data_IF_147612535656
#
_entry.id   IF_147612535656
#
_cell.length_a   1.000
_cell.length_b   1.000
_cell.length_c   1.000
_cell.angle_alpha   90.00
_cell.angle_beta   90.00
_cell.angle_gamma   90.00
#
_symmetry.space_group_name_H-M   'P 1'
#
loop_
_entity.id
_entity.type
_entity.pdbx_description
1 polymer ?
#
# COMPACT_ATOMS: atom_id res chain seq x y z
N UNK A 1 36.53 2.61 -35.60
CA UNK A 1 35.11 2.92 -35.82
C UNK A 1 33.90 1.43 -35.98
N UNK A 2 34.26 0.70 -37.14
CA UNK A 2 33.94 -0.64 -36.93
C UNK A 2 33.89 -1.33 -36.29
N UNK A 3 35.21 -1.58 -35.56
CA UNK A 3 34.79 -2.64 -34.71
C UNK A 3 34.07 -2.25 -33.15
N UNK A 4 33.92 -0.81 -33.08
CA UNK A 4 33.66 -0.12 -31.98
C UNK A 4 31.78 -0.15 -31.97
N UNK A 5 31.06 -0.15 -33.53
CA UNK A 5 29.84 -0.78 -33.75
C UNK A 5 29.55 -1.79 -33.56
N UNK A 6 30.32 -2.72 -33.76
CA UNK A 6 29.91 -4.33 -33.53
C UNK A 6 29.97 -4.55 -32.27
N UNK A 7 31.34 -4.05 -31.15
CA UNK A 7 30.69 -4.65 -30.16
C UNK A 7 29.39 -3.80 -29.25
N UNK A 8 29.13 -2.63 -29.98
CA UNK A 8 27.74 -2.00 -29.38
C UNK A 8 26.83 -2.54 -29.54
N UNK A 9 26.65 -2.56 -30.54
CA UNK A 9 25.51 -3.84 -31.27
C UNK A 9 25.49 -5.23 -30.50
N UNK A 10 26.63 -5.64 -30.09
CA UNK A 10 27.20 -7.02 -29.59
C UNK A 10 26.21 -6.69 -27.94
N UNK A 11 27.18 -5.64 -27.22
CA UNK A 11 26.12 -5.31 -25.75
C UNK A 11 24.52 -5.12 -25.79
N UNK A 12 24.30 -4.53 -26.72
CA UNK A 12 22.80 -4.41 -27.13
C UNK A 12 22.38 -5.08 -27.00
N UNK A 13 22.48 -5.95 -28.05
CA UNK A 13 21.90 -7.34 -28.03
C UNK A 13 21.74 -8.78 -27.01
N UNK A 14 23.20 -8.46 -26.19
CA UNK A 14 23.55 -8.99 -24.97
C UNK A 14 22.19 -8.88 -23.97
N UNK A 15 22.19 -7.63 -23.44
CA UNK A 15 21.39 -7.03 -22.73
C UNK A 15 19.82 -7.16 -23.05
N UNK A 16 19.56 -6.96 -24.03
CA UNK A 16 17.86 -7.18 -24.60
C UNK A 16 17.70 -9.19 -24.72
N UNK A 17 18.92 -9.88 -25.23
CA UNK A 17 18.78 -10.93 -24.83
C UNK A 17 18.78 -11.87 -23.36
N UNK A 18 19.51 -10.99 -22.35
CA UNK A 18 19.36 -11.36 -20.91
C UNK A 18 18.17 -11.09 -20.31
N UNK A 19 17.97 -9.32 -20.86
CA UNK A 19 16.52 -9.19 -20.37
C UNK A 19 15.00 -10.10 -21.01
N UNK A 20 15.34 -10.94 -22.14
CA UNK A 20 14.04 -11.50 -22.37
C UNK A 20 14.05 -12.72 -21.56
N UNK A 21 15.54 -13.51 -21.82
CA UNK A 21 15.50 -14.64 -20.87
C UNK A 21 15.48 -14.83 -19.43
N UNK A 22 15.43 -13.51 -18.91
CA UNK A 22 16.01 -13.01 -17.32
C UNK A 22 14.71 -14.29 -16.86
N UNK A 23 15.43 -15.07 -15.54
CA UNK A 23 14.60 -16.07 -14.93
C UNK A 23 13.66 -15.45 -13.65
N UNK A 24 12.29 -14.74 -14.13
CA UNK A 24 11.93 -13.63 -13.70
C UNK A 24 10.84 -14.50 -12.34
N UNK A 25 10.58 -15.85 -12.42
CA UNK A 25 9.73 -16.57 -11.74
C UNK A 25 10.90 -17.40 -10.13
N UNK A 26 11.73 -17.39 -10.90
CA UNK A 26 13.17 -18.25 -10.17
C UNK A 26 13.28 -16.95 -8.79
N UNK A 27 13.82 -15.34 -9.63
CA UNK A 27 13.87 -14.25 -9.06
C UNK A 27 12.91 -13.72 -8.30
N UNK A 28 11.94 -13.47 -8.63
CA UNK A 28 11.06 -12.32 -8.06
C UNK A 28 10.39 -13.71 -6.56
N UNK A 29 9.86 -14.55 -7.60
CA UNK A 29 9.61 -16.00 -6.84
C UNK A 29 10.29 -16.55 -5.47
N UNK A 30 11.70 -16.62 -5.66
CA UNK A 30 12.38 -16.79 -4.23
C UNK A 30 12.65 -15.48 -3.09
N UNK A 31 12.31 -14.24 -3.99
CA UNK A 31 12.31 -12.97 -3.16
C UNK A 31 10.57 -12.85 -2.18
N UNK A 32 9.87 -13.27 -3.04
CA UNK A 32 8.46 -12.86 -2.47
C UNK A 32 8.09 -14.23 -1.66
N UNK A 33 8.81 -15.39 -1.80
CA UNK A 33 8.38 -16.93 -0.77
C UNK A 33 9.48 -16.61 0.39
N UNK A 34 11.07 -15.90 0.28
CA UNK A 34 11.32 -15.15 1.36
C UNK A 34 10.65 -14.32 2.42
N UNK A 35 10.02 -13.59 2.62
CA UNK A 35 8.79 -12.30 2.80
C UNK A 35 7.96 -13.29 3.32
N UNK A 36 7.61 -14.69 3.20
CA UNK A 36 6.23 -15.63 3.57
C UNK A 36 5.62 -14.73 2.48
N UNK A 37 5.59 -14.84 1.22
CA UNK A 37 4.40 -14.47 0.35
C UNK A 37 4.41 -15.68 -0.39
N UNK A 38 3.22 -16.26 -0.36
CA UNK A 38 2.76 -17.19 -1.36
C UNK A 38 2.54 -16.81 -2.98
N UNK A 39 2.41 -17.46 -4.00
CA UNK A 39 2.04 -16.87 -5.18
C UNK A 39 1.34 -18.52 -6.20
N UNK A 40 0.69 -17.99 -7.35
CA UNK A 40 0.15 -19.04 -8.24
C UNK A 40 1.61 -19.51 -9.12
N UNK A 41 1.58 -18.23 -9.94
CA UNK A 41 2.39 -18.54 -10.75
C UNK A 41 3.21 -16.81 -11.04
N UNK A 42 4.12 -16.78 -11.78
CA UNK A 42 5.18 -15.80 -12.17
C UNK A 42 5.49 -15.93 -13.76
N UNK A 43 4.66 -15.08 -14.40
CA UNK A 43 5.03 -15.04 -16.07
C UNK A 43 5.59 -13.85 -16.92
N UNK A 44 6.52 -13.81 -17.33
CA UNK A 44 7.14 -12.91 -18.40
C UNK A 44 8.73 -12.50 -18.47
N UNK A 45 9.18 -11.60 -18.43
CA UNK A 45 10.39 -10.99 -18.83
C UNK A 45 10.69 -9.99 -17.72
N UNK A 46 12.03 -9.26 -18.13
CA UNK A 46 12.36 -8.33 -16.75
C UNK A 46 11.69 -7.30 -16.79
N UNK A 47 11.44 -7.09 -18.43
CA UNK A 47 10.73 -5.34 -18.82
C UNK A 47 8.70 -5.49 -18.45
N UNK A 48 8.51 -7.01 -18.81
CA UNK A 48 6.93 -6.97 -18.52
C UNK A 48 6.81 -8.44 -17.91
N UNK A 49 6.10 -8.24 -17.02
CA UNK A 49 5.71 -9.29 -16.12
C UNK A 49 4.58 -9.36 -15.66
N UNK A 50 3.83 -10.91 -15.19
CA UNK A 50 2.64 -10.62 -14.23
C UNK A 50 2.50 -12.22 -13.40
N UNK A 51 2.33 -11.30 -11.89
CA UNK A 51 1.96 -12.04 -10.40
C UNK A 51 0.64 -12.75 -10.48
N UNK A 52 -0.09 -13.75 -10.69
CA UNK A 52 -0.96 -14.33 -9.71
C UNK A 52 -1.50 -14.83 -8.63
N UNK A 53 -2.37 -14.69 -8.17
CA UNK A 53 -2.75 -14.93 -6.70
C UNK A 53 -1.72 -14.76 -5.62
N UNK A 54 -1.47 -13.53 -5.43
CA UNK A 54 0.12 -13.59 -4.40
C UNK A 54 -0.81 -13.14 -3.10
N UNK A 55 -0.88 -13.56 -2.32
CA UNK A 55 -0.87 -13.85 -0.34
C UNK A 55 -0.58 -13.89 0.30
N UNK A 56 -0.52 -13.14 1.42
CA UNK A 56 0.26 -13.04 2.74
C UNK A 56 -0.49 -12.80 3.56
N UNK A 57 -0.92 -13.77 4.63
CA UNK A 57 -1.82 -13.37 5.70
C UNK A 57 -3.22 -13.76 5.24
N UNK A 58 -4.02 -12.91 5.99
CA UNK A 58 -5.34 -12.68 5.09
C UNK A 58 -5.47 -11.85 4.02
N UNK A 59 -4.49 -11.40 3.44
CA UNK A 59 -4.37 -10.85 2.30
C UNK A 59 -4.48 -11.28 1.10
N UNK A 60 -5.42 -11.48 0.03
CA UNK A 60 -4.82 -11.47 -1.54
C UNK A 60 -4.89 -10.70 -2.75
N UNK A 61 -4.61 -11.05 -3.67
CA UNK A 61 -4.62 -9.83 -4.37
C UNK A 61 -4.45 -11.12 -5.63
N UNK A 62 -5.53 -11.20 -6.64
CA UNK A 62 -5.89 -11.92 -7.58
C UNK A 62 -4.86 -11.74 -8.95
N UNK A 63 -4.32 -10.55 -9.20
CA UNK A 63 -3.84 -10.02 -10.68
C UNK A 63 -2.57 -8.97 -10.17
N UNK A 64 -1.61 -9.10 -10.97
CA UNK A 64 -0.36 -7.77 -10.69
C UNK A 64 0.41 -7.91 -11.92
N UNK A 65 0.10 -6.59 -13.21
CA UNK A 65 0.85 -6.67 -13.79
C UNK A 65 1.66 -6.01 -14.08
N UNK A 66 3.00 -6.09 -13.95
CA UNK A 66 4.42 -4.64 -13.98
C UNK A 66 4.47 -4.95 -15.42
N UNK A 67 4.80 -3.42 -15.47
CA UNK A 67 5.78 -3.09 -16.13
C UNK A 67 6.96 -2.31 -15.95
N UNK A 68 8.32 -2.51 -16.30
CA UNK A 68 9.46 -1.86 -15.54
C UNK A 68 10.05 -1.06 -17.04
N UNK A 69 9.96 -0.08 -16.81
CA UNK A 69 11.28 0.41 -17.80
C UNK A 69 12.01 1.04 -16.57
N UNK A 70 13.04 1.88 -17.11
CA UNK A 70 14.45 2.34 -16.82
C UNK A 70 14.12 2.88 -15.40
N UNK A 71 13.33 4.28 -15.58
CA UNK A 71 12.50 5.21 -14.90
C UNK A 71 12.04 5.18 -13.96
N UNK A 72 10.69 4.26 -14.49
CA UNK A 72 9.95 4.02 -13.51
C UNK A 72 8.87 2.67 -13.88
N UNK A 73 8.42 2.02 -12.55
CA UNK A 73 8.03 0.84 -12.42
C UNK A 73 6.60 1.26 -12.55
N UNK A 74 5.68 0.43 -13.20
CA UNK A 74 4.19 0.29 -13.52
C UNK A 74 3.54 -0.80 -12.77
N UNK A 75 2.83 -0.38 -11.66
CA UNK A 75 1.80 -2.06 -11.55
C UNK A 75 0.17 -1.72 -11.48
N UNK A 76 0.11 -2.51 -12.44
CA UNK A 76 -1.42 -2.66 -12.11
C UNK A 76 -2.11 -3.72 -11.69
N UNK A 77 -2.51 -3.94 -10.84
CA UNK A 77 -3.36 -4.21 -9.34
C UNK A 77 -4.57 -4.92 -9.95
N UNK A 78 -5.44 -5.62 -10.10
CA UNK A 78 -6.52 -6.53 -10.05
C UNK A 78 -6.88 -6.02 -11.22
N UNK A 79 -6.71 -5.59 -12.57
CA UNK A 79 -6.92 -4.54 -13.42
C UNK A 79 -7.21 -3.38 -13.55
N UNK A 80 -7.16 -2.76 -12.14
CA UNK A 80 -7.79 -1.14 -11.56
C UNK A 80 -7.07 -0.21 -11.14
N UNK A 81 -6.25 -0.47 -9.77
CA UNK A 81 -5.66 0.07 -9.23
C UNK A 81 -4.45 0.13 -9.68
N UNK A 82 -3.53 1.52 -9.51
CA UNK A 82 -2.50 1.74 -10.32
C UNK A 82 -1.17 2.52 -9.36
N UNK A 83 -0.74 1.22 -9.21
CA UNK A 83 0.75 1.86 -9.10
C UNK A 83 2.03 2.43 -9.29
N UNK A 84 2.83 3.38 -9.57
CA UNK A 84 3.69 4.23 -10.25
C UNK A 84 4.77 3.97 -8.76
N UNK A 85 6.37 3.50 -9.07
CA UNK A 85 7.23 3.68 -8.37
C UNK A 85 8.26 3.95 -9.07
N UNK A 86 9.51 5.22 -8.88
CA UNK A 86 10.20 5.92 -9.38
C UNK A 86 11.37 5.25 -8.76
N UNK A 87 12.34 4.64 -9.10
CA UNK A 87 13.68 4.36 -8.30
C UNK A 87 14.22 5.09 -7.67
N UNK A 88 14.92 6.10 -8.89
CA UNK A 88 15.80 7.02 -8.36
C UNK A 88 15.40 8.28 -7.62
N UNK A 89 13.84 8.89 -7.99
CA UNK A 89 13.72 9.59 -6.81
C UNK A 89 12.88 8.75 -5.34
N UNK A 90 13.15 7.92 -5.45
CA UNK A 90 13.15 7.11 -4.18
C UNK A 90 11.15 7.42 -3.43
N UNK A 91 10.10 7.63 -4.57
CA UNK A 91 9.28 7.86 -4.52
C UNK A 91 7.83 7.06 -5.50
N UNK A 92 6.42 6.75 -4.46
CA UNK A 92 5.86 5.88 -5.36
C UNK A 92 4.56 6.61 -5.54
N UNK A 93 3.56 6.37 -6.56
CA UNK A 93 2.26 7.39 -6.56
C UNK A 93 0.98 5.97 -6.62
N UNK A 94 0.32 5.65 -6.15
CA UNK A 94 -0.91 5.04 -6.01
C UNK A 94 -2.20 5.77 -5.83
N UNK A 95 -3.06 5.37 -7.54
CA UNK A 95 -4.44 5.88 -7.70
C UNK A 95 -5.52 4.56 -7.15
N UNK A 96 -5.87 5.06 -6.36
CA UNK A 96 -7.13 3.64 -5.65
C UNK A 96 -8.55 4.20 -6.21
N UNK A 97 -8.79 3.29 -7.57
CA UNK A 97 -10.63 4.09 -7.26
C UNK A 97 -11.63 3.01 -7.25
N UNK A 98 -12.39 3.20 -5.91
CA UNK A 98 -13.24 2.33 -5.63
C UNK A 98 -12.94 1.21 -5.13
N UNK A 99 -12.04 1.06 -4.32
CA UNK A 99 -11.15 -0.49 -4.23
C UNK A 99 -12.41 -0.84 -2.88
N UNK A 100 -12.74 -1.56 -2.97
CA UNK A 100 -13.73 -2.82 -2.72
C UNK A 100 -12.59 -3.60 -1.45
N UNK A 101 -12.97 -3.34 -0.43
CA UNK A 101 -11.73 -3.79 0.69
C UNK A 101 -12.19 -5.74 1.36
N UNK A 102 -13.51 -6.18 0.72
CA UNK A 102 -13.60 -7.23 1.05
C UNK A 102 -12.82 -8.39 -0.27
N UNK A 103 -12.64 -7.66 -1.79
CA UNK A 103 -11.89 -8.48 -2.52
C UNK A 103 -10.56 -8.42 -2.50
N UNK A 104 -10.12 -8.04 -1.57
CA UNK A 104 -8.37 -8.14 -0.98
C UNK A 104 -7.94 -8.93 0.19
N UNK A 105 -9.03 -9.58 0.67
CA UNK A 105 -9.49 -10.49 1.91
C UNK A 105 -9.62 -12.12 1.51
N UNK A 106 -8.52 -12.95 2.04
CA UNK A 106 -9.40 -14.27 1.96
C UNK A 106 -10.50 -14.63 3.03
N UNK A 107 -10.52 -14.13 3.85
CA UNK A 107 -11.52 -14.34 4.73
C UNK A 107 -12.33 -12.95 4.69
N UNK A 108 -13.03 -12.47 4.00
CA UNK A 108 -13.74 -10.94 4.38
C UNK A 108 -14.04 -10.78 5.91
N UNK A 109 -13.68 -9.71 6.30
CA UNK A 109 -14.31 -9.54 7.88
C UNK A 109 -14.78 -7.85 7.70
N UNK A 110 -13.39 -7.02 6.67
CA UNK A 110 -14.14 -5.68 6.75
C UNK A 110 -14.41 -5.34 5.39
N UNK A 111 -15.82 -4.96 5.52
CA UNK A 111 -16.36 -4.66 4.24
C UNK A 111 -16.61 -3.24 3.70
N UNK A 112 -16.54 -2.73 2.93
CA UNK A 112 -16.10 -0.99 2.46
C UNK A 112 -15.80 -1.01 1.39
N UNK A 113 -15.86 0.54 1.11
CA UNK A 113 -14.60 1.32 -0.26
C UNK A 113 -13.74 2.22 0.07
N UNK A 114 -12.30 2.31 -0.32
CA UNK A 114 -11.74 3.26 -0.28
C UNK A 114 -11.40 3.93 -1.67
N UNK A 115 -11.59 5.18 -1.20
CA UNK A 115 -11.48 5.94 -2.35
C UNK A 115 -10.02 6.78 -2.07
N UNK A 116 -9.00 6.68 -3.61
CA UNK A 116 -8.00 8.00 -2.71
C UNK A 116 -7.69 8.31 -4.48
N UNK A 117 -7.59 10.21 -4.71
CA UNK A 117 -7.51 10.08 -5.81
C UNK A 117 -6.40 10.38 -6.12
N UNK A 118 -4.73 10.48 -5.53
CA UNK A 118 -3.61 10.79 -5.45
C UNK A 118 -2.80 9.97 -3.94
N UNK A 119 -2.23 8.90 -3.72
CA UNK A 119 -1.28 8.76 -2.60
C UNK A 119 -0.03 8.95 -3.14
N UNK A 120 0.76 9.82 -3.16
CA UNK A 120 2.14 10.43 -2.83
C UNK A 120 3.02 9.88 -1.68
N UNK A 121 4.18 9.06 -2.48
CA UNK A 121 4.59 8.08 -1.07
C UNK A 121 6.30 8.82 -1.43
N UNK A 122 7.16 9.16 -0.31
CA UNK A 122 8.25 9.50 -0.78
C UNK A 122 8.98 9.03 0.44
N UNK A 123 10.09 8.48 0.02
CA UNK A 123 11.45 7.83 1.38
C UNK A 123 12.07 9.02 1.41
N UNK A 124 12.21 9.27 2.27
CA UNK A 124 13.19 10.15 2.96
C UNK A 124 14.00 10.00 4.34
N UNK A 125 15.22 9.62 4.53
CA UNK A 125 16.12 8.63 5.17
C UNK A 125 15.84 7.16 5.65
N UNK A 126 14.83 7.30 6.95
CA UNK A 126 14.75 5.78 7.22
C UNK A 126 13.08 5.99 7.50
N UNK A 127 12.33 7.34 6.70
CA UNK A 127 11.16 7.26 7.10
C UNK A 127 10.28 7.80 5.75
N UNK A 128 8.48 7.16 5.22
CA UNK A 128 8.19 6.83 4.95
C UNK A 128 7.07 8.20 4.76
N UNK A 129 7.44 9.10 4.00
CA UNK A 129 6.58 10.20 4.03
C UNK A 129 5.09 9.89 2.92
N UNK A 130 3.87 10.57 3.50
CA UNK A 130 2.46 10.13 2.62
C UNK A 130 1.88 11.43 2.21
N UNK A 131 1.01 11.74 1.08
CA UNK A 131 0.47 13.22 1.16
C UNK A 131 -0.49 12.17 0.03
N UNK A 132 -1.69 12.25 0.87
CA UNK A 132 -2.96 11.88 0.57
C UNK A 132 -3.84 12.13 0.88
N UNK A 133 -5.58 12.37 -0.13
CA UNK A 133 -6.86 12.94 0.78
C UNK A 133 -7.37 11.50 0.27
N UNK A 134 -7.71 10.53 1.83
CA UNK A 134 -8.74 9.36 1.86
C UNK A 134 -9.65 9.83 1.67
N UNK A 135 -10.81 8.74 1.25
CA UNK A 135 -12.13 8.46 1.65
C UNK A 135 -12.55 6.96 1.87
N UNK A 136 -12.84 6.92 3.26
CA UNK A 136 -13.26 5.53 3.44
C UNK A 136 -14.46 4.94 3.75
N UNK A 137 -15.33 4.34 3.69
CA UNK A 137 -16.46 3.58 3.86
C UNK A 137 -16.45 2.01 4.15
N UNK A 138 -16.78 2.04 5.89
CA UNK A 138 -16.95 0.70 6.31
C UNK A 138 -18.24 0.63 6.24
N UNK A 139 -18.64 -0.13 5.68
CA UNK A 139 -20.25 -0.68 5.63
C UNK A 139 -20.20 -1.44 7.26
N UNK A 140 -19.66 -2.93 7.11
CA UNK A 140 -19.55 -3.37 8.11
C UNK A 140 -17.80 -4.29 8.64
N UNK A 141 -17.99 -3.73 10.42
CA UNK A 141 -16.81 -4.05 11.01
C UNK A 141 -16.94 -5.13 11.27
N UNK A 142 -15.63 -5.72 12.62
CA UNK A 142 -15.60 -6.63 13.43
C UNK A 142 -16.21 -6.28 15.09
N UNK A 143 -17.03 -4.88 14.93
CA UNK A 143 -17.39 -4.68 16.06
C UNK A 143 -19.29 -3.97 15.80
N UNK A 144 -20.25 -5.41 16.27
CA UNK A 144 -21.33 -5.41 15.55
C UNK A 144 -22.20 -4.01 16.14
N UNK A 145 -21.85 -3.35 17.25
CA UNK A 145 -22.21 -1.97 17.07
C UNK A 145 -21.73 -0.80 16.72
N UNK A 146 -20.62 -0.88 15.33
CA UNK A 146 -20.09 0.07 14.88
C UNK A 146 -20.27 -0.33 13.01
N UNK A 147 -21.10 0.54 12.75
CA UNK A 147 -21.54 -0.17 11.26
C UNK A 147 -21.50 1.34 10.47
N UNK A 148 -21.38 0.98 8.91
CA UNK A 148 -21.54 1.82 8.48
C UNK A 148 -20.84 3.54 8.55
N UNK A 149 -19.11 3.23 9.16
CA UNK A 149 -18.36 4.64 9.38
C UNK A 149 -17.64 5.13 8.04
N UNK A 150 -18.21 6.67 8.10
CA UNK A 150 -17.33 7.06 6.59
C UNK A 150 -16.24 7.68 7.63
N UNK A 151 -15.17 7.68 7.14
CA UNK A 151 -13.68 8.41 7.65
C UNK A 151 -13.31 9.02 5.98
N UNK A 152 -12.75 10.55 6.69
CA UNK A 152 -12.55 11.35 5.85
C UNK A 152 -11.11 11.73 5.94
N UNK A 153 -10.04 11.53 5.70
CA UNK A 153 -8.56 12.04 6.22
C UNK A 153 -7.72 12.96 4.82
N UNK A 154 -7.04 13.76 5.47
CA UNK A 154 -6.22 14.46 5.17
C UNK A 154 -4.81 14.13 5.94
N UNK A 155 -3.80 13.78 5.15
CA UNK A 155 -1.88 13.27 5.68
C UNK A 155 -1.37 14.12 4.62
N UNK A 156 -0.51 15.18 5.24
CA UNK A 156 0.46 15.67 4.93
C UNK A 156 1.64 15.65 5.41
N UNK A 157 2.93 15.00 4.84
CA UNK A 157 4.01 15.02 5.01
C UNK A 157 5.27 15.95 6.05
N UNK A 158 5.55 15.54 6.67
CA UNK A 158 6.41 16.43 7.94
C UNK A 158 7.56 16.21 7.69
N UNK A 159 8.60 16.60 8.57
CA UNK A 159 10.12 15.73 7.98
C UNK A 159 10.43 14.62 8.26
N UNK A 160 9.86 14.00 9.68
CA UNK A 160 10.08 12.46 10.18
C UNK A 160 8.41 11.63 10.10
N UNK A 161 7.57 12.69 10.22
CA UNK A 161 6.38 11.95 10.38
C UNK A 161 5.57 12.66 9.35
N UNK A 162 3.93 12.26 9.54
CA UNK A 162 3.01 12.54 8.64
C UNK A 162 1.61 13.18 9.23
N UNK A 163 1.41 14.49 9.32
CA UNK A 163 0.43 14.58 9.66
C UNK A 163 -0.68 13.89 9.23
N UNK A 164 -1.94 13.96 10.17
CA UNK A 164 -3.46 13.13 10.07
C UNK A 164 -4.23 14.35 10.18
N UNK A 165 -4.77 14.18 9.80
CA UNK A 165 -6.38 14.69 10.44
C UNK A 165 -7.31 13.98 9.10
N UNK A 166 -8.49 13.74 10.53
CA UNK A 166 -9.57 13.02 9.98
C UNK A 166 -11.15 12.75 10.39
N UNK A 167 -11.76 13.09 9.82
CA UNK A 167 -13.30 13.02 10.57
C UNK A 167 -13.73 11.72 10.48
N UNK A 168 -14.78 11.50 11.46
CA UNK A 168 -15.13 10.44 11.38
C UNK A 168 -16.47 10.49 11.58
N UNK A 169 -17.38 9.49 11.08
CA UNK A 169 -18.69 9.47 10.67
C UNK A 169 -19.38 8.07 10.61
N UNK A 170 -20.15 8.18 12.26
CA UNK A 170 -21.54 7.21 12.00
C UNK A 170 -22.63 7.59 12.67
N UNK A 171 -23.47 6.20 12.99
CA UNK A 171 -24.98 6.62 13.68
C UNK A 171 -24.47 6.89 15.39
N UNK A 172 -23.14 6.72 15.54
CA UNK A 172 -22.79 6.10 17.13
C UNK A 172 -21.65 6.86 16.95
N UNK A 173 -21.23 7.14 16.43
CA UNK A 173 -19.91 7.79 16.73
C UNK A 173 -19.62 9.17 15.39
N UNK A 174 -19.45 10.16 15.85
CA UNK A 174 -18.56 11.12 15.09
C UNK A 174 -18.01 12.35 16.14
N UNK A 175 -16.66 12.66 15.10
CA UNK A 175 -15.77 13.48 15.38
C UNK A 175 -14.18 13.36 14.59
N UNK A 176 -13.44 14.04 15.39
CA UNK A 176 -12.24 14.36 14.54
C UNK A 176 -11.24 13.84 15.27
N UNK A 177 -10.09 13.11 14.65
CA UNK A 177 -9.08 12.68 15.26
C UNK A 177 -7.80 13.86 14.12
N UNK A 178 -7.27 14.26 15.19
CA UNK A 178 -5.75 15.41 14.58
C UNK A 178 -4.49 14.34 15.35
N UNK A 179 -3.43 14.08 14.61
CA UNK A 179 -2.58 13.47 15.05
C UNK A 179 -1.14 13.14 13.93
N UNK A 180 -0.58 12.57 14.50
CA UNK A 180 0.60 11.81 13.64
C UNK A 180 0.72 10.65 13.27
N UNK A 181 1.53 9.99 11.98
CA UNK A 181 1.85 8.56 11.87
C UNK A 181 3.18 8.48 11.62
N UNK A 182 3.79 8.02 12.59
CA UNK A 182 5.55 7.83 12.22
C UNK A 182 5.57 6.77 11.56
N UNK A 183 5.82 6.53 10.41
CA UNK A 183 6.33 5.59 9.18
C UNK A 183 7.57 5.35 8.76
N UNK A 184 8.46 4.48 9.80
CA UNK A 184 9.78 4.24 9.14
C UNK A 184 9.37 3.09 8.52
N UNK A 185 10.96 3.01 7.92
CA UNK A 185 11.11 1.66 6.62
C UNK A 185 10.35 0.61 6.74
N UNK A 186 10.57 0.12 8.48
CA UNK A 186 10.08 -1.12 9.04
C UNK A 186 8.90 -0.55 9.89
N UNK A 187 7.73 -0.49 8.68
CA UNK A 187 6.25 -0.59 9.24
C UNK A 187 6.15 -0.71 10.46
N UNK A 188 6.56 -2.22 11.01
CA UNK A 188 6.38 -2.63 11.95
C UNK A 188 6.62 -1.93 13.28
N UNK A 189 7.39 -1.15 13.25
CA UNK A 189 7.98 0.12 14.44
C UNK A 189 7.07 1.09 14.28
N UNK A 190 6.03 1.19 13.16
CA UNK A 190 5.46 2.65 12.88
C UNK A 190 4.43 2.89 14.45
N UNK A 191 3.64 4.16 14.32
CA UNK A 191 2.84 4.02 15.12
C UNK A 191 1.93 5.58 14.80
N UNK A 192 0.78 5.57 15.31
CA UNK A 192 -0.63 6.74 14.74
C UNK A 192 -0.51 7.03 16.62
N UNK A 193 -0.38 8.48 16.57
CA UNK A 193 -0.70 9.30 18.25
C UNK A 193 -1.14 10.95 17.53
N UNK A 194 -2.32 10.58 18.65
CA UNK A 194 -2.79 12.40 18.34
C UNK A 194 -4.26 12.25 19.51
N UNK A 195 -4.71 12.72 19.21
CA UNK A 195 -6.35 13.71 20.32
C UNK A 195 -7.52 12.92 19.05
N UNK A 196 -8.50 11.64 19.44
CA UNK A 196 -9.76 11.99 19.26
C UNK A 196 -10.82 13.03 19.74
N UNK A 197 -11.14 13.68 19.51
CA UNK A 197 -12.45 14.76 19.95
C UNK A 197 -13.81 14.70 19.19
N UNK A 198 -14.63 14.60 19.76
CA UNK A 198 -16.18 13.89 19.50
C UNK A 198 -16.98 13.03 20.34
N UNK A 199 -17.79 12.50 19.92
CA UNK A 199 -19.55 11.67 20.61
C UNK A 199 -18.74 9.97 20.20
N UNK A 200 -19.53 9.60 21.17
CA UNK A 200 -19.05 7.74 21.06
C UNK A 200 -20.84 7.35 22.19
N UNK A 201 -21.57 6.58 21.28
CA UNK A 201 -22.86 6.34 22.19
C UNK A 201 -23.51 7.59 22.87
N UNK A 202 -23.59 9.12 22.18
CA UNK A 202 -24.12 10.05 22.87
C UNK A 202 -23.29 10.74 23.96
N UNK A 203 -22.21 10.12 24.11
CA UNK A 203 -20.91 10.51 25.38
C UNK A 203 -20.02 11.31 24.94
N UNK A 204 -20.13 12.65 25.26
CA UNK A 204 -18.65 13.26 24.82
C UNK A 204 -17.16 12.44 25.08
N UNK A 205 -16.47 12.40 24.13
CA UNK A 205 -15.20 11.81 23.99
C UNK A 205 -13.99 12.77 24.25
N UNK A 206 -13.23 13.05 24.76
CA UNK A 206 -11.79 13.53 24.13
C UNK A 206 -10.47 12.76 24.43
N UNK A 207 -10.41 11.44 23.62
CA UNK A 207 -9.05 10.59 24.29
C UNK A 207 -7.94 11.07 23.37
N UNK A 208 -6.60 10.73 23.97
CA UNK A 208 -5.13 9.79 23.18
C UNK A 208 -5.52 8.75 22.90
N UNK A 209 -5.29 8.43 21.92
CA UNK A 209 -4.80 7.75 21.22
C UNK A 209 -3.21 7.62 20.38
N UNK A 210 -3.28 6.15 20.91
CA UNK A 210 -1.51 5.64 20.53
C UNK A 210 -1.81 4.49 20.32
N UNK A 211 -1.22 3.71 18.69
CA UNK A 211 -1.79 2.68 18.53
C UNK A 211 -0.56 2.46 17.81
N UNK A 212 0.12 1.24 18.07
CA UNK A 212 1.72 1.19 17.37
C UNK A 212 1.00 -0.55 16.40
N UNK A 213 1.70 -0.31 15.09
CA UNK A 213 1.33 -0.71 14.07
C UNK A 213 1.69 -2.03 14.21
N UNK A 214 2.48 -2.74 14.72
CA UNK A 214 2.62 -4.05 15.12
C UNK A 214 1.12 -4.76 15.95
N UNK A 215 0.59 -4.01 16.52
CA UNK A 215 -0.11 -4.77 17.06
C UNK A 215 -1.33 -5.02 16.18
N UNK A 216 -1.73 -4.09 15.27
CA UNK A 216 -2.25 -4.23 14.02
C UNK A 216 -2.17 -5.60 13.21
N UNK A 217 -0.63 -5.41 12.70
CA UNK A 217 -0.41 -6.83 12.00
C UNK A 217 -0.52 -7.96 12.41
N UNK A 218 -0.13 -8.01 13.73
CA UNK A 218 -0.59 -9.38 14.26
C UNK A 218 -1.89 -9.97 14.16
N UNK A 219 -2.96 -8.86 14.36
CA UNK A 219 -4.32 -9.25 14.16
C UNK A 219 -4.89 -9.52 15.82
N UNK A 220 -3.65 -9.00 16.54
CA UNK A 220 -4.14 -9.07 18.31
C UNK A 220 -4.57 -7.46 18.81
N UNK A 221 -6.04 -7.27 18.37
CA UNK A 221 -6.50 -5.91 19.10
C UNK A 221 -7.00 -6.71 20.37
N UNK A 222 -5.78 -6.87 21.33
CA UNK A 222 -5.99 -7.26 23.21
C UNK A 222 -6.13 -5.22 23.03
N UNK A 223 -7.91 -5.03 23.42
CA UNK A 223 -8.23 -4.18 24.79
C UNK A 223 -8.39 -4.27 25.64
#
# INVERSE_FOLDING_TARGET
>A
MRYFTYFLTFIISFIFFFAYNFPVREVFGSFLSKNGISYKSIKGNLFTFKIKELEYKNFRVEDIKIKNSIFKIYALINKKQKLYIYPFSKSAKIKLKNLKLENYQIKPQVFGNLNTKNVNIKLKRQYILISSNLQLFLSKTNFPFVNNIKISADIKPEENFNNLKANISSQNINGAFNGKVYLPVNISQGKVEGIFSGEIFNSQVNKNISIKFKNLLSGRFRF
#
